data_IF_770634906305
#
_entry.id   IF_770634906305
#
_cell.length_a   1.000
_cell.length_b   1.000
_cell.length_c   1.000
_cell.angle_alpha   90.00
_cell.angle_beta   90.00
_cell.angle_gamma   90.00
#
_symmetry.space_group_name_H-M   'P 1'
#
loop_
_entity.id
_entity.type
_entity.pdbx_description
1 polymer ?
#
# COMPACT_ATOMS: atom_id res chain seq x y z
N UNK A 1 3.77 -5.41 15.45
CA UNK A 1 4.69 -4.06 15.14
C UNK A 1 3.50 -3.12 14.80
N UNK A 2 3.57 -2.10 13.70
CA UNK A 2 2.84 -0.94 13.75
C UNK A 2 2.74 -1.09 12.30
N UNK A 3 1.76 -0.35 11.89
CA UNK A 3 0.89 -0.46 10.61
C UNK A 3 0.00 0.75 10.17
N UNK A 4 0.30 1.53 8.98
CA UNK A 4 -0.52 2.80 8.53
C UNK A 4 -1.32 1.97 7.06
N UNK A 5 -2.58 3.05 6.86
CA UNK A 5 -2.88 2.62 5.57
C UNK A 5 -3.61 3.64 5.24
N UNK A 6 -3.30 4.00 3.30
CA UNK A 6 -3.80 4.84 2.58
C UNK A 6 -4.47 4.94 1.71
N UNK A 7 -6.23 4.94 1.83
CA UNK A 7 -7.23 4.90 0.65
C UNK A 7 -7.47 6.40 0.01
N UNK A 8 -7.67 5.47 -1.09
CA UNK A 8 -8.18 7.10 -2.14
C UNK A 8 -9.09 6.53 -3.37
N UNK A 9 -9.81 7.87 -3.44
CA UNK A 9 -10.74 7.62 -4.75
C UNK A 9 -10.93 9.00 -4.81
N UNK A 10 -12.14 8.91 -5.96
CA UNK A 10 -12.27 10.01 -6.83
C UNK A 10 -13.30 11.02 -5.46
N UNK A 11 -13.87 10.47 -3.94
CA UNK A 11 -14.33 11.01 -3.13
C UNK A 11 -13.39 11.77 -1.96
N UNK A 12 -11.77 11.78 -2.31
CA UNK A 12 -10.77 12.21 -1.25
C UNK A 12 -10.11 10.98 -0.79
N UNK A 13 -9.22 11.27 0.36
CA UNK A 13 -8.13 10.36 0.94
C UNK A 13 -8.65 9.95 2.02
N UNK A 14 -8.53 9.01 2.28
CA UNK A 14 -8.31 8.85 3.88
C UNK A 14 -7.14 8.02 4.60
N UNK A 15 -6.46 8.48 5.85
CA UNK A 15 -5.50 7.94 6.05
C UNK A 15 -5.82 7.20 7.95
N UNK A 16 -5.19 6.01 7.74
CA UNK A 16 -5.08 6.12 9.32
C UNK A 16 -3.90 4.92 9.41
N UNK A 17 -3.60 5.15 10.82
CA UNK A 17 -2.30 4.64 11.51
C UNK A 17 -3.13 4.07 12.91
N UNK A 18 -2.49 2.82 13.53
CA UNK A 18 -2.35 2.23 14.86
C UNK A 18 -1.50 2.66 15.87
N UNK A 19 -0.75 3.88 15.27
CA UNK A 19 0.30 4.64 15.97
C UNK A 19 -0.02 5.90 15.59
N UNK A 20 0.34 7.08 16.88
CA UNK A 20 0.22 8.20 17.19
C UNK A 20 1.66 9.04 16.68
N UNK A 21 1.46 9.91 15.62
CA UNK A 21 2.47 10.73 14.99
C UNK A 21 3.12 9.79 13.63
N UNK A 22 1.98 9.43 12.92
CA UNK A 22 2.05 8.65 11.86
C UNK A 22 1.61 9.87 10.92
N UNK A 23 0.26 10.53 11.11
CA UNK A 23 -0.16 11.46 9.90
C UNK A 23 0.29 12.57 10.65
N UNK A 24 0.81 13.56 9.65
CA UNK A 24 0.70 14.94 10.18
C UNK A 24 0.36 15.74 8.77
N UNK A 25 -0.86 16.98 9.70
CA UNK A 25 -1.24 17.53 8.62
C UNK A 25 -0.31 19.46 8.44
N UNK A 26 -0.14 19.91 6.86
CA UNK A 26 0.54 21.20 7.19
C UNK A 26 -0.80 22.33 7.56
N UNK A 27 -2.10 22.71 7.47
CA UNK A 27 -3.10 23.63 8.17
C UNK A 27 -4.29 23.20 7.64
N UNK A 28 -5.34 23.65 8.11
CA UNK A 28 -6.75 23.75 7.81
C UNK A 28 -7.02 24.18 6.43
N UNK A 29 -5.59 25.33 5.76
CA UNK A 29 -6.61 25.44 4.83
C UNK A 29 -5.96 25.01 3.66
N UNK A 30 -4.51 24.47 3.56
CA UNK A 30 -3.72 23.90 2.53
C UNK A 30 -3.59 21.84 2.94
N UNK A 31 -5.12 21.87 2.10
CA UNK A 31 -4.86 20.29 1.66
C UNK A 31 -3.76 19.54 1.72
N UNK A 32 -2.48 19.67 2.37
CA UNK A 32 -1.74 19.09 2.59
C UNK A 32 -1.42 18.00 3.70
N UNK A 33 -0.69 17.10 3.61
CA UNK A 33 -1.11 15.89 4.37
C UNK A 33 0.56 15.06 4.31
N UNK A 34 1.32 14.45 5.54
CA UNK A 34 2.63 14.12 5.40
C UNK A 34 2.09 12.31 6.05
N UNK A 35 2.21 11.19 5.54
CA UNK A 35 2.04 9.94 6.10
C UNK A 35 3.20 9.43 6.24
N UNK A 36 3.93 8.42 7.63
CA UNK A 36 5.23 8.41 7.57
C UNK A 36 5.20 6.76 7.92
N UNK A 37 6.42 6.12 7.49
CA UNK A 37 6.17 4.62 8.16
C UNK A 37 6.01 4.94 9.88
N UNK A 38 5.06 4.15 10.72
CA UNK A 38 5.03 4.21 12.00
C UNK A 38 6.09 3.45 12.90
N UNK A 39 6.87 3.32 12.14
CA UNK A 39 8.05 2.16 12.67
C UNK A 39 9.34 2.99 12.55
N UNK A 40 9.57 3.83 11.97
CA UNK A 40 10.53 5.11 11.62
C UNK A 40 11.19 5.27 12.74
N UNK A 41 12.06 5.70 13.09
CA UNK A 41 13.21 5.89 13.78
C UNK A 41 13.35 7.88 14.26
N UNK A 42 12.91 8.59 13.11
CA UNK A 42 13.17 9.91 12.75
C UNK A 42 12.35 10.23 13.29
N UNK A 43 12.26 11.65 14.08
CA UNK A 43 11.33 12.60 15.10
C UNK A 43 10.45 13.61 13.96
N UNK A 44 9.63 12.66 13.24
CA UNK A 44 9.05 13.21 12.11
C UNK A 44 8.15 14.71 12.52
N UNK A 45 7.65 14.29 13.66
CA UNK A 45 7.28 15.32 14.49
C UNK A 45 7.60 16.74 14.85
N UNK A 46 9.07 16.62 14.76
CA UNK A 46 9.99 18.14 15.05
C UNK A 46 10.48 18.03 13.65
N UNK A 47 10.62 17.65 12.44
CA UNK A 47 10.96 17.69 11.39
C UNK A 47 9.72 18.15 10.75
N UNK A 48 8.34 18.14 10.37
CA UNK A 48 7.39 18.71 9.89
C UNK A 48 6.78 19.59 10.28
N UNK A 49 7.15 19.86 12.02
CA UNK A 49 7.04 21.21 12.95
C UNK A 49 7.97 22.37 12.25
N UNK A 50 9.21 22.09 11.99
CA UNK A 50 9.86 22.85 11.53
C UNK A 50 9.63 23.59 9.79
N UNK A 51 9.56 22.84 9.33
CA UNK A 51 8.81 22.81 8.48
C UNK A 51 7.47 23.92 8.09
N UNK A 52 6.81 23.60 8.47
CA UNK A 52 5.19 24.53 9.25
C UNK A 52 5.52 25.90 9.30
N UNK A 53 6.47 26.44 10.68
CA UNK A 53 6.88 27.15 11.31
C UNK A 53 7.30 28.00 10.03
N UNK A 54 8.42 27.68 9.08
CA UNK A 54 9.53 28.39 8.75
C UNK A 54 8.92 28.64 7.17
N UNK A 55 7.76 27.98 7.17
CA UNK A 55 7.04 28.04 5.77
C UNK A 55 5.81 28.52 5.62
N UNK A 56 5.61 29.34 4.94
CA UNK A 56 3.67 30.06 4.72
C UNK A 56 3.42 29.46 2.84
N UNK A 57 2.77 28.41 3.01
CA UNK A 57 2.34 27.58 1.92
C UNK A 57 0.62 27.94 1.69
N UNK A 58 0.56 29.01 0.10
CA UNK A 58 -0.98 28.89 0.06
C UNK A 58 -1.82 27.49 -0.62
N UNK A 59 -0.92 26.93 -0.88
CA UNK A 59 -1.00 25.68 -1.67
C UNK A 59 0.14 24.56 -1.43
N UNK A 60 0.00 22.90 -2.03
CA UNK A 60 1.36 22.47 -1.92
C UNK A 60 2.42 22.28 -2.23
N UNK A 61 2.84 22.65 -1.90
CA UNK A 61 4.99 22.73 -3.01
C UNK A 61 5.43 21.67 -2.29
N UNK A 62 5.68 20.59 -3.52
CA UNK A 62 6.60 19.11 -3.20
C UNK A 62 7.87 19.59 -3.31
N UNK A 63 8.22 20.59 -3.71
CA UNK A 63 9.60 20.54 -4.37
C UNK A 63 10.30 21.56 -2.95
N UNK A 64 9.07 22.36 -2.21
CA UNK A 64 9.70 23.11 -1.07
C UNK A 64 9.93 22.32 -0.06
N UNK A 65 9.00 21.22 0.59
CA UNK A 65 9.01 20.16 1.05
C UNK A 65 10.02 18.74 0.83
N UNK A 66 10.71 18.92 -0.27
CA UNK A 66 12.07 17.82 -0.72
C UNK A 66 13.07 18.92 0.02
N UNK A 67 13.14 19.78 -0.25
CA UNK A 67 14.06 20.76 -0.10
C UNK A 67 14.50 21.02 1.14
N UNK A 68 13.62 21.01 2.13
CA UNK A 68 13.18 21.19 3.57
C UNK A 68 13.99 19.71 4.28
N UNK A 69 12.84 18.73 3.53
CA UNK A 69 13.75 17.04 3.99
C UNK A 69 15.69 17.21 3.71
N UNK A 70 15.60 17.42 2.28
CA UNK A 70 17.27 17.36 2.58
C UNK A 70 18.09 18.30 3.19
N UNK A 71 17.57 19.06 3.61
CA UNK A 71 18.36 20.27 4.78
C UNK A 71 18.22 19.99 6.12
N UNK A 72 16.59 18.86 6.55
CA UNK A 72 16.52 18.96 7.92
C UNK A 72 17.25 17.11 7.92
N UNK A 73 17.09 16.37 7.05
CA UNK A 73 17.62 14.96 7.48
C UNK A 73 18.94 14.62 8.17
N UNK A 74 19.89 15.28 7.31
CA UNK A 74 21.27 15.09 8.13
C UNK A 74 21.74 15.30 9.61
N UNK A 75 21.14 15.88 9.99
CA UNK A 75 21.06 16.40 11.57
C UNK A 75 20.76 15.29 12.06
N UNK A 76 19.94 13.99 11.25
CA UNK A 76 19.50 12.36 12.01
C UNK A 76 20.02 11.54 10.98
N UNK A 77 21.21 11.48 10.32
CA UNK A 77 21.76 10.72 9.72
C UNK A 77 22.05 9.40 10.05
N UNK A 78 22.18 9.55 11.29
CA UNK A 78 22.27 8.02 12.24
C UNK A 78 20.96 7.42 12.50
N UNK A 79 20.27 7.78 12.22
CA UNK A 79 18.87 7.12 12.90
C UNK A 79 18.10 6.43 11.38
N UNK A 80 18.39 6.37 10.45
CA UNK A 80 17.90 6.25 9.31
C UNK A 80 18.71 5.56 8.19
N UNK A 81 18.38 4.25 7.35
CA UNK A 81 19.30 4.69 6.29
C UNK A 81 18.31 4.38 4.75
N UNK A 82 17.01 4.15 5.07
CA UNK A 82 16.05 4.41 4.37
C UNK A 82 14.83 4.40 5.05
N UNK A 83 13.99 5.40 4.42
CA UNK A 83 12.14 5.78 4.33
C UNK A 83 11.18 5.77 3.35
N UNK A 84 10.36 5.38 3.83
CA UNK A 84 9.38 5.68 2.58
C UNK A 84 8.09 6.45 3.59
N UNK A 85 7.86 7.39 2.58
CA UNK A 85 6.62 8.41 3.30
C UNK A 85 5.76 8.50 1.96
N UNK A 86 4.60 8.62 2.18
CA UNK A 86 3.19 9.66 1.33
C UNK A 86 3.42 10.90 1.54
N UNK A 87 3.25 11.52 0.83
CA UNK A 87 2.82 12.89 0.87
C UNK A 87 1.49 12.82 -0.29
N UNK A 88 0.36 13.63 0.21
CA UNK A 88 -1.33 13.63 -0.09
C UNK A 88 -1.74 14.64 0.17
N UNK A 89 -1.79 15.07 -1.35
CA UNK A 89 -2.24 16.62 -1.18
C UNK A 89 -4.04 17.11 -2.57
N UNK A 90 -3.94 18.14 -2.63
CA UNK A 90 -4.46 18.33 -3.82
C UNK A 90 -4.14 18.98 -4.91
N UNK A 91 -3.57 19.52 -6.28
CA UNK A 91 -2.66 20.25 -6.94
C UNK A 91 -4.00 21.30 -7.06
N UNK A 92 -3.67 22.44 -7.12
CA UNK A 92 -4.68 23.26 -7.23
C UNK A 92 -5.44 23.83 -8.26
N UNK A 93 -5.47 23.17 -9.73
CA UNK A 93 -6.32 22.56 -10.43
C UNK A 93 -6.78 21.09 -10.64
N UNK A 94 -6.85 20.42 -9.77
CA UNK A 94 -7.18 19.23 -9.40
C UNK A 94 -8.65 19.19 -8.59
N UNK A 95 -9.83 18.33 -9.02
CA UNK A 95 -10.67 18.17 -8.07
C UNK A 95 -10.35 16.67 -7.31
N UNK A 96 -9.37 16.13 -7.55
CA UNK A 96 -9.06 14.61 -6.79
C UNK A 96 -7.88 14.70 -6.22
N UNK A 97 -7.90 13.82 -5.22
CA UNK A 97 -6.51 13.91 -4.56
C UNK A 97 -5.03 13.35 -5.07
N UNK A 98 -4.48 13.72 -5.05
CA UNK A 98 -2.86 13.02 -5.06
C UNK A 98 -1.91 12.30 -4.24
N UNK A 99 -1.65 11.23 -4.55
CA UNK A 99 -0.12 10.90 -3.89
C UNK A 99 1.08 10.86 -4.26
N UNK A 100 2.11 11.30 -3.88
CA UNK A 100 3.44 10.80 -3.67
C UNK A 100 4.37 10.02 -2.92
N UNK A 101 4.36 9.02 -3.15
CA UNK A 101 5.16 8.23 -2.32
C UNK A 101 7.18 8.61 -2.52
N UNK A 102 7.57 9.08 -1.68
CA UNK A 102 8.90 9.32 -1.59
C UNK A 102 9.69 8.55 -0.90
N UNK A 103 10.78 7.70 -1.25
CA UNK A 103 11.52 7.09 -1.04
C UNK A 103 13.06 7.99 -0.65
N UNK A 104 13.40 8.36 1.08
CA UNK A 104 14.35 8.26 1.08
C UNK A 104 15.54 7.54 1.71
N UNK A 105 16.59 8.08 1.32
CA UNK A 105 17.93 7.32 1.53
C UNK A 105 19.22 8.50 1.82
N UNK A 106 19.68 7.53 3.15
CA UNK A 106 21.23 8.44 2.81
C UNK A 106 22.59 7.59 1.96
N UNK A 107 23.02 8.14 1.46
CA UNK A 107 23.79 7.76 0.49
C UNK A 107 25.24 8.59 0.79
N UNK A 108 26.61 8.28 1.05
CA UNK A 108 27.52 9.13 1.16
C UNK A 108 27.23 10.46 2.00
N UNK A 109 26.38 10.85 3.29
CA UNK A 109 26.66 11.59 3.89
C UNK A 109 25.35 12.56 3.60
N UNK A 110 24.68 12.48 2.23
CA UNK A 110 23.87 13.14 1.27
C UNK A 110 22.19 12.57 1.48
N UNK A 111 21.33 12.77 0.83
CA UNK A 111 19.96 12.66 1.19
C UNK A 111 19.58 13.22 -0.02
N UNK A 112 19.21 11.00 -0.75
CA UNK A 112 18.84 11.12 -1.95
C UNK A 112 17.50 11.05 -1.66
N UNK A 113 16.09 11.47 -2.47
CA UNK A 113 15.04 11.48 -2.80
C UNK A 113 14.34 11.16 -3.80
N UNK A 114 13.63 9.58 -4.56
CA UNK A 114 13.40 9.45 -5.52
C UNK A 114 11.95 9.02 -5.11
N UNK A 115 11.39 10.37 -6.14
CA UNK A 115 9.95 10.16 -6.29
C UNK A 115 9.30 8.97 -7.15
N UNK A 116 8.51 7.95 -6.78
CA UNK A 116 7.96 7.29 -8.10
C UNK A 116 7.46 8.46 -8.93
N UNK A 117 7.55 7.75 -9.71
CA UNK A 117 7.55 8.32 -11.14
C UNK A 117 5.70 7.85 -11.24
N UNK A 118 5.51 6.91 -11.06
CA UNK A 118 3.80 6.34 -10.58
C UNK A 118 3.26 7.22 -9.42
N UNK A 119 3.47 8.42 -9.78
CA UNK A 119 2.14 9.50 -8.63
C UNK A 119 0.99 9.35 -8.60
N UNK A 120 0.26 8.86 -7.97
CA UNK A 120 -1.12 7.88 -7.88
C UNK A 120 -2.33 9.09 -8.22
N UNK A 121 -2.61 9.71 -9.19
CA UNK A 121 -3.39 10.59 -9.80
C UNK A 121 -4.59 10.02 -9.81
N UNK A 122 -5.82 10.35 -8.82
CA UNK A 122 -7.03 9.93 -8.95
C UNK A 122 -7.57 10.44 -10.25
N UNK A 123 -8.19 10.20 -11.25
CA UNK A 123 -9.06 11.20 -12.04
C UNK A 123 -9.57 9.98 -12.97
N UNK A 124 -10.86 10.41 -13.38
CA UNK A 124 -11.63 9.60 -14.56
C UNK A 124 -11.35 9.02 -15.66
N UNK A 125 -9.84 9.58 -16.55
CA UNK A 125 -9.60 8.75 -17.43
C UNK A 125 -8.02 8.36 -17.09
N UNK A 126 -7.80 7.85 -15.62
CA UNK A 126 -7.03 7.66 -15.30
C UNK A 126 -7.15 6.49 -14.00
N UNK A 127 -6.13 6.37 -12.78
CA UNK A 127 -6.77 5.82 -11.92
C UNK A 127 -7.91 6.32 -11.01
N UNK A 128 -8.81 5.57 -10.77
CA UNK A 128 -10.14 5.75 -9.99
C UNK A 128 -9.85 5.46 -8.34
N UNK A 129 -9.12 4.83 -8.21
CA UNK A 129 -8.80 4.23 -6.60
C UNK A 129 -7.88 3.97 -6.29
N UNK A 130 -7.14 4.07 -5.33
CA UNK A 130 -5.75 3.40 -4.85
C UNK A 130 -5.54 3.29 -3.27
N UNK A 131 -5.44 2.14 -3.29
CA UNK A 131 -4.63 1.89 -1.48
C UNK A 131 -3.57 1.42 -1.63
N UNK A 132 -2.15 2.20 -0.54
CA UNK A 132 -1.30 1.43 0.19
C UNK A 132 -1.20 1.76 1.42
N UNK A 133 0.52 0.86 2.12
CA UNK A 133 0.44 1.57 3.12
C UNK A 133 1.82 1.42 3.71
N UNK A 134 2.26 1.48 5.05
CA UNK A 134 3.48 1.08 5.52
C UNK A 134 4.07 0.67 6.80
N UNK A 135 4.18 0.31 7.11
CA UNK A 135 4.59 -0.68 8.17
C UNK A 135 4.39 -2.18 8.07
N UNK A 136 4.19 -2.63 8.99
CA UNK A 136 3.98 -4.73 9.14
C UNK A 136 2.39 -4.54 8.95
N UNK A 137 1.97 -4.42 7.52
CA UNK A 137 0.56 -5.01 6.86
C UNK A 137 0.54 -6.63 6.26
N UNK A 138 1.45 -7.02 6.15
CA UNK A 138 1.96 -8.60 6.12
C UNK A 138 0.91 -9.41 6.06
N UNK A 139 0.08 -9.64 7.21
CA UNK A 139 -1.23 -10.50 7.14
C UNK A 139 -2.47 -10.23 6.56
N UNK A 140 -2.38 -8.51 6.46
CA UNK A 140 -3.50 -7.83 5.77
C UNK A 140 -3.03 -7.98 3.98
N UNK A 141 -2.03 -7.85 3.88
CA UNK A 141 -1.54 -7.47 2.30
C UNK A 141 -2.17 -8.87 1.22
N UNK A 142 -2.04 -10.16 1.88
CA UNK A 142 -2.87 -11.62 1.52
C UNK A 142 -4.58 -11.27 1.45
N UNK A 143 -4.94 -10.19 2.53
CA UNK A 143 -6.11 -10.26 2.17
C UNK A 143 -6.82 -8.73 0.58
N UNK A 144 -5.36 -7.90 0.62
CA UNK A 144 -5.51 -6.83 -0.09
C UNK A 144 -5.12 -6.86 -1.37
N UNK A 145 -4.61 -8.03 -2.01
CA UNK A 145 -3.91 -8.34 -2.73
C UNK A 145 -2.69 -9.57 -3.11
N UNK A 146 -2.50 -9.46 -2.34
CA UNK A 146 -1.02 -10.04 -2.23
C UNK A 146 -0.77 -11.85 -2.31
N UNK A 147 -2.10 -12.44 -1.44
CA UNK A 147 -2.62 -13.48 -1.53
C UNK A 147 -2.14 -14.41 -2.84
N UNK A 148 -2.83 -13.72 -3.96
CA UNK A 148 -2.61 -14.44 -5.36
C UNK A 148 -0.98 -14.64 -5.97
N UNK A 149 -0.25 -13.74 -4.78
CA UNK A 149 1.16 -13.84 -6.05
C UNK A 149 1.95 -15.13 -4.97
N UNK A 150 1.68 -15.22 -3.86
CA UNK A 150 1.93 -16.04 -2.58
C UNK A 150 1.53 -17.71 -3.09
N UNK A 151 0.16 -17.66 -3.68
CA UNK A 151 -0.41 -18.61 -4.23
C UNK A 151 -0.14 -18.94 -5.58
N UNK A 152 0.01 -17.84 -6.19
CA UNK A 152 0.90 -18.58 -8.00
C UNK A 152 2.31 -18.62 -7.86
N UNK A 153 3.33 -18.38 -6.33
CA UNK A 153 3.93 -19.00 -7.00
C UNK A 153 4.36 -20.48 -5.67
N UNK A 154 3.27 -20.79 -4.82
CA UNK A 154 2.85 -22.13 -4.37
C UNK A 154 2.97 -23.18 -5.68
N UNK A 155 1.65 -22.39 -6.31
CA UNK A 155 0.87 -23.53 -7.12
C UNK A 155 2.15 -23.96 -8.38
N UNK A 156 2.83 -22.50 -8.91
CA UNK A 156 3.81 -22.56 -9.91
C UNK A 156 5.09 -23.84 -9.05
N UNK A 157 5.87 -24.07 -7.99
CA UNK A 157 6.69 -25.15 -7.20
C UNK A 157 6.09 -26.36 -7.38
N UNK A 158 4.53 -26.32 -6.77
CA UNK A 158 4.16 -27.81 -6.96
C UNK A 158 3.44 -28.00 -8.36
N UNK A 159 3.60 -27.76 -9.42
CA UNK A 159 2.81 -28.29 -10.71
C UNK A 159 3.80 -28.95 -11.43
N UNK A 160 5.11 -28.82 -11.24
CA UNK A 160 5.66 -29.99 -12.64
C UNK A 160 5.09 -31.29 -11.56
N UNK A 161 5.01 -31.93 -10.17
CA UNK A 161 4.86 -33.03 -10.04
C UNK A 161 3.54 -33.00 -10.12
N UNK A 162 2.46 -32.32 -9.75
CA UNK A 162 1.11 -32.42 -10.44
C UNK A 162 1.05 -32.66 -11.58
N UNK A 163 1.56 -32.25 -12.49
CA UNK A 163 1.64 -32.17 -13.98
C UNK A 163 2.21 -33.42 -14.58
N UNK A 164 3.36 -33.89 -13.85
CA UNK A 164 4.00 -35.65 -13.96
C UNK A 164 2.36 -36.73 -13.94
N UNK A 165 2.39 -36.22 -12.16
CA UNK A 165 1.24 -37.55 -11.73
C UNK A 165 0.12 -37.86 -12.94
N UNK A 166 -0.27 -36.33 -13.45
CA UNK A 166 -1.52 -36.51 -14.29
C UNK A 166 -1.13 -37.16 -15.58
N UNK A 167 0.13 -36.84 -16.10
CA UNK A 167 0.62 -37.53 -17.34
C UNK A 167 0.56 -38.94 -17.61
N UNK A 168 0.98 -39.32 -16.20
CA UNK A 168 0.80 -40.80 -15.83
C UNK A 168 0.09 -41.16 -15.85
N UNK A 169 -1.51 -40.69 -15.10
CA UNK A 169 -2.70 -41.14 -15.25
C UNK A 169 -3.17 -41.11 -16.67
N UNK A 170 -3.01 -40.05 -17.54
CA UNK A 170 -4.05 -40.44 -18.50
C UNK A 170 -3.23 -41.35 -19.82
N UNK A 171 -2.14 -41.34 -19.62
CA UNK A 171 -1.58 -42.35 -20.24
C UNK A 171 -1.97 -43.66 -19.91
N UNK A 172 -2.35 -44.38 -18.67
CA UNK A 172 -2.86 -45.35 -17.83
C UNK A 172 -4.07 -45.11 -18.51
N UNK A 173 -5.28 -44.30 -18.34
CA UNK A 173 -6.34 -44.58 -18.71
C UNK A 173 -6.66 -44.10 -20.21
N UNK A 174 -6.18 -43.78 -20.89
CA UNK A 174 -6.23 -43.71 -22.36
C UNK A 174 -6.62 -45.29 -23.28
N UNK A 175 -7.56 -45.52 -23.69
CA UNK A 175 -8.38 -46.62 -24.41
C UNK A 175 -7.14 -47.22 -25.05
N UNK A 176 -7.30 -48.55 -26.04
CA UNK A 176 -6.48 -48.77 -27.30
C UNK A 176 -6.87 -48.04 -28.19
N UNK A 177 -6.01 -47.56 -28.82
CA UNK A 177 -6.17 -46.32 -30.28
C UNK A 177 -5.73 -45.29 -30.19
N UNK A 178 -4.81 -44.81 -29.09
CA UNK A 178 -4.28 -43.78 -29.35
C UNK A 178 -2.04 -44.31 -28.60
N UNK A 179 -1.64 -43.87 -29.36
CA UNK A 179 -0.09 -44.62 -28.61
C UNK A 179 0.54 -43.20 -27.87
N UNK A 180 1.27 -44.12 -26.72
CA UNK A 180 2.15 -43.31 -25.79
C UNK A 180 2.66 -42.33 -26.32
N UNK A 181 3.13 -42.35 -27.75
CA UNK A 181 3.92 -41.16 -28.41
C UNK A 181 3.20 -39.87 -28.64
N UNK A 182 1.97 -40.25 -29.56
CA UNK A 182 0.61 -39.39 -29.61
C UNK A 182 0.01 -39.01 -28.61
N UNK A 183 0.18 -39.49 -27.27
CA UNK A 183 -0.10 -38.67 -25.68
C UNK A 183 1.35 -37.94 -25.44
N UNK A 184 2.45 -38.02 -25.79
CA UNK A 184 3.55 -37.19 -24.72
C UNK A 184 3.10 -35.89 -25.90
N UNK A 185 2.85 -35.94 -27.22
CA UNK A 185 2.93 -34.69 -27.77
C UNK A 185 1.76 -34.21 -27.75
N UNK A 186 0.48 -34.30 -27.28
CA UNK A 186 -0.19 -33.91 -26.67
C UNK A 186 -0.31 -33.18 -25.09
N UNK A 187 0.67 -33.63 -24.23
CA UNK A 187 1.18 -33.76 -22.94
C UNK A 187 2.37 -32.75 -22.70
N UNK A 188 2.08 -31.27 -23.19
CA UNK A 188 3.80 -31.05 -23.29
C UNK A 188 3.54 -29.94 -22.21
N UNK A 189 4.20 -30.32 -20.65
CA UNK A 189 4.46 -29.65 -19.35
C UNK A 189 4.80 -27.98 -19.73
N UNK A 190 5.70 -27.57 -20.76
CA UNK A 190 5.35 -26.11 -21.42
C UNK A 190 4.39 -25.83 -21.30
N UNK A 191 3.47 -26.05 -22.03
CA UNK A 191 2.36 -25.61 -22.86
C UNK A 191 1.24 -25.65 -21.82
N UNK A 192 1.12 -26.41 -20.79
CA UNK A 192 0.55 -26.38 -19.69
C UNK A 192 0.88 -25.54 -18.55
N UNK A 193 2.31 -25.48 -18.43
CA UNK A 193 2.66 -24.38 -17.61
C UNK A 193 2.58 -22.90 -18.11
N UNK A 194 2.86 -22.55 -19.11
CA UNK A 194 2.27 -20.91 -20.03
C UNK A 194 0.75 -21.08 -19.62
N UNK A 195 -0.09 -21.97 -19.87
CA UNK A 195 -1.30 -21.94 -19.02
C UNK A 195 -2.24 -21.36 -17.97
N UNK A 196 -0.89 -22.12 -17.09
CA UNK A 196 -1.05 -21.81 -15.31
C UNK A 196 -0.39 -20.52 -15.37
N UNK A 197 0.46 -20.15 -15.74
CA UNK A 197 0.63 -18.55 -15.67
C UNK A 197 -0.08 -17.46 -15.89
N UNK A 198 -0.68 -17.75 -17.33
CA UNK A 198 -1.41 -17.19 -18.30
C UNK A 198 -3.36 -16.85 -17.35
N UNK A 199 -3.04 -18.13 -16.47
CA UNK A 199 -4.45 -18.19 -15.33
C UNK A 199 -4.05 -17.47 -14.25
N UNK A 200 -3.37 -17.69 -13.68
CA UNK A 200 -2.57 -16.56 -12.49
C UNK A 200 -2.82 -15.42 -12.95
N UNK A 201 -2.15 -15.00 -14.08
CA UNK A 201 -1.81 -13.40 -13.76
C UNK A 201 -3.36 -12.72 -14.37
N UNK A 202 -4.47 -13.52 -14.96
CA UNK A 202 -5.50 -13.15 -15.35
C UNK A 202 -6.24 -13.15 -13.87
N UNK A 203 -6.00 -14.42 -12.87
CA UNK A 203 -6.67 -13.90 -11.70
C UNK A 203 -6.15 -12.68 -10.65
N UNK A 204 -5.53 -12.20 -10.94
CA UNK A 204 -4.41 -11.68 -10.58
C UNK A 204 -5.47 -10.16 -10.87
N UNK A 205 -5.04 -10.01 -12.25
CA UNK A 205 -5.78 -9.00 -12.48
C UNK A 205 -7.30 -8.53 -12.26
N UNK A 206 -7.69 -9.37 -12.40
CA UNK A 206 -9.61 -9.66 -11.96
C UNK A 206 -9.91 -9.72 -10.21
N UNK A 207 -8.79 -9.55 -9.67
CA UNK A 207 -8.92 -10.05 -8.08
C UNK A 207 -8.46 -7.85 -7.81
N UNK A 208 -7.40 -7.38 -8.31
CA UNK A 208 -7.04 -6.11 -8.45
C UNK A 208 -8.33 -5.04 -8.89
N UNK A 209 -8.87 -5.44 -10.05
CA UNK A 209 -10.31 -4.92 -10.60
C UNK A 209 -11.21 -4.78 -9.35
N UNK A 210 -11.62 -5.97 -8.94
CA UNK A 210 -12.74 -6.11 -8.40
C UNK A 210 -12.49 -5.18 -6.54
N UNK A 211 -10.98 -5.21 -6.56
CA UNK A 211 -10.93 -4.16 -5.09
C UNK A 211 -11.03 -3.04 -5.67
N UNK A 212 -10.58 -2.14 -7.00
CA UNK A 212 -10.36 -0.87 -7.19
C UNK A 212 -11.97 -0.30 -7.52
N UNK A 213 -12.50 -1.90 -8.26
CA UNK A 213 -14.29 -0.98 -8.19
C UNK A 213 -15.18 -1.05 -6.74
N UNK A 214 -14.92 -1.84 -5.65
CA UNK A 214 -14.95 -1.96 -4.57
C UNK A 214 -14.85 -0.10 -4.06
N UNK A 215 -13.70 -0.40 -3.76
CA UNK A 215 -12.91 0.72 -3.12
C UNK A 215 -13.13 2.21 -3.77
N UNK A 216 -13.19 2.07 -5.49
CA UNK A 216 -13.94 3.58 -6.27
C UNK A 216 -15.78 3.71 -6.57
N UNK A 217 -16.63 2.69 -5.05
CA UNK A 217 -17.91 3.07 -5.07
C UNK A 217 -17.91 3.49 -3.64
N UNK A 218 -17.04 3.53 -2.93
CA UNK A 218 -16.86 3.82 -1.37
C UNK A 218 -17.65 5.71 -1.23
N UNK A 219 -18.25 5.43 -0.64
CA UNK A 219 -18.12 7.23 0.06
C UNK A 219 -16.65 7.60 0.85
N UNK A 220 -16.66 8.76 1.45
CA UNK A 220 -15.52 8.84 2.66
C UNK A 220 -15.57 8.04 3.68
N UNK A 221 -17.19 7.99 4.56
CA UNK A 221 -17.21 7.03 5.54
C UNK A 221 -16.99 6.03 5.22
N UNK A 222 -17.54 5.01 3.91
CA UNK A 222 -16.80 3.62 3.73
C UNK A 222 -15.43 3.13 3.96
N UNK A 223 -14.73 4.13 3.07
CA UNK A 223 -13.40 4.17 3.45
C UNK A 223 -12.76 4.50 4.65
N UNK A 224 -13.18 5.37 5.65
CA UNK A 224 -12.86 5.19 6.76
C UNK A 224 -13.09 4.07 7.76
N UNK A 225 -14.32 3.67 7.40
CA UNK A 225 -14.62 2.42 8.11
C UNK A 225 -14.06 1.45 7.88
N UNK A 226 -13.62 1.14 6.47
CA UNK A 226 -12.68 0.18 6.15
C UNK A 226 -11.19 -0.42 6.54
N UNK A 227 -10.81 1.71 6.29
CA UNK A 227 -9.40 1.49 7.24
C UNK A 227 -9.20 1.29 8.58
N UNK A 228 -10.12 1.51 9.80
CA UNK A 228 -10.44 1.11 10.80
C UNK A 228 -10.26 -0.20 11.01
N UNK A 229 -11.24 -1.13 10.40
CA UNK A 229 -11.39 -2.33 10.27
C UNK A 229 -10.45 -3.19 9.59
N UNK A 230 -10.19 -2.70 8.78
CA UNK A 230 -7.91 -3.17 8.33
C UNK A 230 -7.23 -2.95 9.53
N UNK A 231 -6.64 -1.90 9.60
CA UNK A 231 -5.95 -1.55 10.80
C UNK A 231 -5.95 -2.53 12.25
N UNK A 232 -7.05 -2.82 12.79
CA UNK A 232 -7.69 -3.52 13.69
C UNK A 232 -7.35 -4.85 13.98
N UNK A 233 -7.90 -5.78 12.32
CA UNK A 233 -8.21 -6.71 11.90
C UNK A 233 -6.18 -6.99 11.81
N UNK A 234 -5.38 -6.25 11.27
CA UNK A 234 -3.84 -6.76 11.47
C UNK A 234 -3.29 -6.86 12.41
N UNK A 235 -4.00 -5.71 13.29
CA UNK A 235 -3.88 -5.94 14.89
C UNK A 235 -3.63 -7.10 15.60
N UNK A 236 -5.10 -7.25 15.31
CA UNK A 236 -5.96 -8.72 15.98
C UNK A 236 -4.98 -9.78 15.54
N UNK A 237 -4.92 -10.28 14.04
CA UNK A 237 -4.24 -11.33 13.79
C UNK A 237 -2.46 -11.37 14.33
N UNK A 238 -1.94 -9.69 14.28
CA UNK A 238 -0.42 -10.09 14.84
C UNK A 238 -0.76 -10.51 16.69
N UNK A 239 -1.37 -10.13 16.99
CA UNK A 239 -1.42 -10.62 18.63
C UNK A 239 -2.23 -12.46 18.98
N UNK A 240 -2.45 -12.66 17.38
CA UNK A 240 -3.12 -13.85 17.52
C UNK A 240 -2.07 -15.07 17.66
N UNK A 241 -0.47 -14.20 16.84
CA UNK A 241 0.31 -15.01 16.44
C UNK A 241 1.41 -14.95 17.98
N UNK A 242 1.45 -13.94 18.17
CA UNK A 242 1.88 -13.56 19.30
C UNK A 242 1.80 -12.95 20.15
N UNK A 243 0.73 -13.82 21.26
CA UNK A 243 -0.16 -13.01 22.09
C UNK A 243 0.38 -12.73 23.16
N UNK A 244 1.79 -12.18 23.01
CA UNK A 244 2.46 -11.08 24.24
C UNK A 244 2.59 -9.73 23.47
N UNK A 245 2.13 -9.65 22.38
CA UNK A 245 2.16 -8.26 21.98
C UNK A 245 0.67 -7.52 22.46
N UNK A 246 0.74 -6.83 22.98
CA UNK A 246 -0.87 -6.20 23.36
C UNK A 246 -1.09 -5.46 22.13
N UNK A 247 -2.61 -5.70 22.65
CA UNK A 247 -3.68 -5.51 20.75
C UNK A 247 -4.02 -3.81 21.12
N UNK A 248 -3.17 -3.25 19.90
CA UNK A 248 -3.19 -2.20 19.75
C UNK A 248 -4.54 -2.10 18.75
N UNK A 249 -5.47 -0.82 18.87
CA UNK A 249 -6.50 -0.34 18.42
C UNK A 249 -5.90 0.97 17.53
N UNK A 250 -6.58 1.02 16.46
CA UNK A 250 -6.43 2.24 15.38
C UNK A 250 -6.05 3.37 16.41
N UNK A 251 -5.22 4.47 16.11
CA UNK A 251 -4.81 5.39 16.74
C UNK A 251 -5.14 6.81 16.29
N UNK A 252 -5.05 6.90 14.55
CA UNK A 252 -5.29 7.82 14.03
C UNK A 252 -5.70 7.70 12.83
N UNK A 253 -6.82 8.51 12.38
CA UNK A 253 -7.68 8.18 11.20
C UNK A 253 -7.82 9.51 10.93
N UNK A 254 -7.63 10.19 9.92
CA UNK A 254 -7.82 11.44 9.01
C UNK A 254 -8.26 11.09 7.76
N UNK A 255 -9.22 12.47 7.09
CA UNK A 255 -10.14 12.65 5.78
C UNK A 255 -9.35 13.47 5.03
N UNK A 256 -8.83 13.70 4.15
CA UNK A 256 -9.03 14.91 3.32
C UNK A 256 -10.11 14.68 2.20
N UNK A 257 -10.84 15.89 1.91
CA UNK A 257 -11.19 15.76 0.82
C UNK A 257 -11.43 17.62 -0.05
N UNK A 258 -11.92 17.62 -0.70
CA UNK A 258 -11.75 19.10 -1.71
C UNK A 258 -12.54 20.04 -0.77
N UNK A 259 -13.81 19.44 -0.64
CA UNK A 259 -14.60 20.67 0.62
C UNK A 259 -14.12 21.05 1.14
N UNK A 260 -13.47 19.81 2.46
CA UNK A 260 -13.54 20.03 3.96
C UNK A 260 -11.72 20.66 4.07
N UNK A 261 -11.36 20.20 3.28
CA UNK A 261 -9.92 19.67 3.68
C UNK A 261 -9.25 18.54 4.15
N UNK A 262 -7.69 19.00 4.93
CA UNK A 262 -7.92 17.73 5.74
C UNK A 262 -8.63 17.86 7.33
N UNK A 263 -9.03 17.17 7.65
CA UNK A 263 -10.16 16.15 8.87
C UNK A 263 -9.51 15.54 9.55
N UNK A 264 -9.61 15.22 11.18
CA UNK A 264 -9.42 14.17 11.96
C UNK A 264 -10.66 13.57 12.29
N UNK A 265 -10.86 12.81 12.21
CA UNK A 265 -11.95 11.58 12.85
C UNK A 265 -11.67 10.83 14.15
N UNK A 266 -10.11 10.36 13.97
CA UNK A 266 -9.41 10.07 15.23
C UNK A 266 -8.58 10.11 15.38
N UNK A 267 -8.10 11.23 16.55
CA UNK A 267 -6.84 11.64 16.56
C UNK A 267 -6.45 11.56 17.67
N UNK A 268 -5.99 10.31 18.38
CA UNK A 268 -5.44 10.32 20.00
C UNK A 268 -4.04 10.75 20.41
N UNK A 269 -4.30 12.12 20.22
CA UNK A 269 -2.50 13.18 20.70
C UNK A 269 -1.72 12.47 21.97
N UNK A 270 -3.33 11.75 22.90
CA UNK A 270 -2.78 10.94 23.98
C UNK A 270 -3.80 10.22 24.72
N UNK A 271 -3.57 9.02 24.77
CA UNK A 271 -4.68 7.81 24.74
C UNK A 271 -4.14 6.23 25.44
N UNK A 272 -4.28 6.62 26.73
CA UNK A 272 -4.61 5.74 27.85
C UNK A 272 -2.93 5.27 28.23
#
# INVERSE_FOLDING_TARGET
>A
MAAAILMMNMQGAVMAADKDQTIFRYSDKVPFALMTDPNSSLPWADIWNEFRINTDLSECDLNLFEDHLKSSLPKHANLFSREIIFCVYYEPESIFPVTHNMEIRMVNNEVIINRDESSYIISPKGNISYVNWLGDLNHMGTILGDSLIETGDVARSVFPQLFAEFKANAIAAAKKGISKSEMELYLDEREASVLLDCLLDKTQRLLVRKLDTAINSYHIEDMVRMSEKLIDAEAQLQHLQAPDIPLKATREIATMTLAEGFKWIKHSLYGA
#
